data_IF_674939569856
#
_entry.id   IF_674939569856
#
_cell.length_a   1.000
_cell.length_b   1.000
_cell.length_c   1.000
_cell.angle_alpha   90.00
_cell.angle_beta   90.00
_cell.angle_gamma   90.00
#
_symmetry.space_group_name_H-M   'P 1'
#
loop_
_entity.id
_entity.type
_entity.pdbx_description
1 polymer ?
#
# COMPACT_ATOMS: atom_id res chain seq x y z
N UNK A 1 12.34 2.86 3.01
CA UNK A 1 11.70 3.57 1.42
C UNK A 1 11.30 1.92 0.64
N UNK A 2 9.84 1.58 0.49
CA UNK A 2 10.16 0.85 -0.44
C UNK A 2 9.77 1.08 -1.78
N UNK A 3 10.67 0.67 -2.81
CA UNK A 3 10.48 0.41 -3.85
C UNK A 3 9.47 0.03 -4.57
N UNK A 4 8.64 0.63 -5.11
CA UNK A 4 6.60 0.61 -6.03
C UNK A 4 7.65 -0.58 -7.06
N UNK A 5 7.47 -2.08 -6.86
CA UNK A 5 7.42 -2.77 -7.82
C UNK A 5 6.63 -2.52 -8.92
N UNK A 6 6.32 -1.81 -10.02
CA UNK A 6 5.89 -0.91 -11.16
C UNK A 6 5.62 -2.72 -11.88
N UNK A 7 5.12 -3.29 -11.56
CA UNK A 7 4.23 -4.48 -11.91
C UNK A 7 4.14 -4.76 -13.59
N UNK A 8 4.96 -5.52 -14.30
CA UNK A 8 4.29 -5.48 -15.73
C UNK A 8 2.93 -5.44 -16.10
N UNK A 9 2.86 -4.01 -16.10
CA UNK A 9 1.56 -3.39 -16.87
C UNK A 9 1.44 -4.35 -17.87
N UNK A 10 0.15 -5.49 -17.95
CA UNK A 10 0.02 -5.99 -19.54
C UNK A 10 -0.36 -4.70 -20.28
N UNK A 11 -0.34 -4.90 -21.81
CA UNK A 11 -0.45 -4.10 -22.76
C UNK A 11 -1.90 -3.54 -22.69
N UNK A 12 -2.98 -4.84 -22.37
CA UNK A 12 -4.22 -4.43 -22.51
C UNK A 12 -4.53 -3.63 -21.24
N UNK A 13 -4.32 -3.55 -20.23
CA UNK A 13 -4.37 -2.65 -18.74
C UNK A 13 -3.57 -1.03 -18.92
N UNK A 14 -2.92 -0.85 -19.94
CA UNK A 14 -2.85 0.51 -20.92
C UNK A 14 -4.02 1.03 -21.26
N UNK A 15 -4.65 0.08 -22.06
CA UNK A 15 -5.89 0.51 -22.88
C UNK A 15 -7.14 0.38 -22.49
N UNK A 16 -7.10 0.41 -21.36
CA UNK A 16 -7.73 0.11 -19.91
C UNK A 16 -8.38 1.02 -19.51
N UNK A 17 -6.81 1.52 -19.07
CA UNK A 17 -7.00 3.09 -18.14
C UNK A 17 -6.83 3.96 -18.87
N UNK A 18 -6.65 3.77 -20.32
CA UNK A 18 -6.61 5.28 -21.73
C UNK A 18 -8.25 5.55 -21.48
N UNK A 19 -8.82 4.12 -22.02
CA UNK A 19 -10.40 4.25 -21.49
C UNK A 19 -11.03 5.09 -20.27
N UNK A 20 -10.24 4.57 -19.70
CA UNK A 20 -11.15 4.70 -18.18
C UNK A 20 -11.33 6.04 -17.54
N UNK A 21 -9.97 7.17 -17.95
CA UNK A 21 -9.57 7.94 -17.88
C UNK A 21 -10.55 8.89 -18.20
N UNK A 22 -11.08 9.20 -19.40
CA UNK A 22 -12.33 10.18 -19.99
C UNK A 22 -13.37 10.19 -19.81
N UNK A 23 -14.31 8.64 -19.18
CA UNK A 23 -15.31 8.57 -18.47
C UNK A 23 -15.18 8.80 -16.98
N UNK A 24 -14.03 8.47 -16.34
CA UNK A 24 -14.01 9.31 -15.07
C UNK A 24 -13.59 10.97 -14.86
N UNK A 25 -13.05 11.32 -15.72
CA UNK A 25 -13.46 12.85 -16.15
C UNK A 25 -14.57 13.41 -16.25
N UNK A 26 -15.33 12.95 -17.02
CA UNK A 26 -16.91 12.91 -17.25
C UNK A 26 -17.57 13.59 -15.99
N UNK A 27 -17.03 12.16 -15.28
CA UNK A 27 -18.04 12.49 -13.84
C UNK A 27 -16.99 13.38 -12.83
N UNK A 28 -15.99 13.73 -12.92
CA UNK A 28 -14.89 14.84 -11.86
C UNK A 28 -15.85 15.90 -12.56
N UNK A 29 -16.53 16.22 -13.77
CA UNK A 29 -17.09 17.68 -13.89
C UNK A 29 -18.09 17.91 -13.37
N UNK A 30 -19.18 16.81 -12.45
CA UNK A 30 -20.28 17.25 -12.58
C UNK A 30 -20.72 17.71 -11.33
N UNK A 31 -21.39 18.72 -11.17
CA UNK A 31 -21.62 19.48 -9.67
C UNK A 31 -21.34 18.64 -8.82
N UNK A 32 -22.11 17.74 -8.30
CA UNK A 32 -22.02 16.98 -7.30
C UNK A 32 -20.36 16.57 -6.44
N UNK A 33 -19.55 16.69 -7.48
CA UNK A 33 -18.33 15.68 -7.63
C UNK A 33 -17.17 17.31 -6.83
N UNK A 34 -18.01 18.84 -7.47
CA UNK A 34 -17.89 19.66 -6.94
C UNK A 34 -17.48 20.18 -5.22
N UNK A 35 -18.94 19.66 -5.07
CA UNK A 35 -19.24 20.45 -3.78
C UNK A 35 -19.10 19.54 -2.64
N UNK A 36 -19.54 18.59 -2.85
CA UNK A 36 -19.15 17.09 -1.44
C UNK A 36 -17.65 16.32 -2.08
N UNK A 37 -16.98 15.69 -2.92
CA UNK A 37 -16.53 15.09 -3.26
C UNK A 37 -17.42 13.78 -4.10
N UNK A 38 -16.51 12.50 -4.03
CA UNK A 38 -16.94 11.25 -3.84
C UNK A 38 -16.07 10.58 -3.59
N UNK A 39 -17.25 9.13 -3.08
CA UNK A 39 -16.33 8.14 -2.38
C UNK A 39 -15.41 7.21 -3.83
N UNK A 40 -14.81 6.47 -3.58
CA UNK A 40 -14.64 5.44 -4.71
C UNK A 40 -15.62 4.63 -5.28
N UNK A 41 -16.28 4.09 -4.00
CA UNK A 41 -17.45 3.47 -4.29
C UNK A 41 -18.12 4.07 -5.10
N UNK A 42 -18.93 4.74 -5.14
CA UNK A 42 -19.31 6.27 -5.83
C UNK A 42 -19.20 6.63 -7.12
N UNK A 43 -17.79 6.59 -7.18
CA UNK A 43 -17.51 7.22 -8.56
C UNK A 43 -17.50 5.92 -9.51
N UNK A 44 -16.82 4.57 -8.75
CA UNK A 44 -17.04 3.30 -9.39
C UNK A 44 -18.62 3.31 -9.80
N UNK A 45 -20.16 3.24 -9.18
CA UNK A 45 -21.08 3.20 -9.30
C UNK A 45 -21.71 3.76 -10.34
N UNK A 46 -21.07 5.03 -10.52
CA UNK A 46 -21.17 5.96 -11.73
C UNK A 46 -20.91 5.91 -13.10
N UNK A 47 -19.54 5.43 -12.78
CA UNK A 47 -18.69 5.07 -13.79
C UNK A 47 -19.55 3.42 -14.65
N UNK A 48 -20.03 2.77 -13.84
CA UNK A 48 -20.95 1.77 -14.67
C UNK A 48 -22.14 2.37 -15.42
N UNK A 49 -22.43 3.37 -15.13
CA UNK A 49 -23.70 3.75 -15.89
C UNK A 49 -23.60 4.49 -16.84
N UNK A 50 -21.94 5.30 -17.34
CA UNK A 50 -21.40 5.27 -18.89
C UNK A 50 -21.39 3.96 -19.64
N UNK A 51 -21.63 4.38 -21.15
CA UNK A 51 -21.96 3.27 -21.79
C UNK A 51 -20.33 3.02 -22.22
N UNK A 52 -19.73 1.59 -22.44
CA UNK A 52 -18.28 1.51 -22.66
C UNK A 52 -17.56 1.48 -23.72
N UNK A 53 -16.89 2.41 -24.48
CA UNK A 53 -16.66 2.98 -25.32
C UNK A 53 -16.56 1.56 -26.76
N UNK A 54 -16.95 2.18 -28.52
CA UNK A 54 -17.67 1.41 -29.03
C UNK A 54 -16.11 -0.13 -29.38
N UNK A 55 -15.27 0.99 -29.51
CA UNK A 55 -13.68 -0.22 -29.87
C UNK A 55 -13.12 -0.38 -28.62
N UNK A 56 -13.74 -0.78 -27.09
CA UNK A 56 -13.03 -1.32 -26.54
C UNK A 56 -13.04 -2.58 -26.56
N UNK A 57 -12.53 -3.42 -26.78
CA UNK A 57 -11.99 -4.75 -26.81
C UNK A 57 -12.31 -5.36 -24.97
N UNK A 58 -12.82 -6.57 -24.78
CA UNK A 58 -13.21 -7.15 -23.67
C UNK A 58 -12.03 -7.53 -23.32
N UNK A 59 -11.80 -7.22 -21.57
CA UNK A 59 -10.63 -7.98 -20.72
C UNK A 59 -11.00 -9.40 -21.03
N UNK A 60 -10.05 -9.85 -22.12
CA UNK A 60 -10.15 -11.41 -21.49
C UNK A 60 -9.29 -11.59 -20.05
N UNK A 61 -9.72 -12.20 -19.05
CA UNK A 61 -8.74 -12.75 -17.89
C UNK A 61 -8.40 -13.98 -18.00
N UNK A 62 -7.30 -14.15 -17.78
CA UNK A 62 -6.34 -14.96 -18.56
C UNK A 62 -6.91 -16.52 -17.78
N UNK A 63 -7.53 -17.80 -18.26
CA UNK A 63 -8.13 -18.67 -18.09
C UNK A 63 -7.09 -18.99 -17.00
N UNK A 64 -6.87 -19.12 -15.57
CA UNK A 64 -6.33 -19.90 -14.76
C UNK A 64 -5.06 -19.53 -14.83
N UNK A 65 -4.34 -18.14 -14.30
CA UNK A 65 -3.19 -18.07 -13.93
C UNK A 65 -3.21 -18.16 -12.79
N UNK A 66 -2.13 -19.52 -12.22
CA UNK A 66 -2.39 -20.11 -10.90
C UNK A 66 -1.51 -19.41 -9.75
N UNK A 67 -2.36 -18.19 -9.61
CA UNK A 67 -1.15 -17.00 -9.09
C UNK A 67 -1.67 -17.93 -7.36
N UNK A 68 -0.42 -18.38 -6.50
CA UNK A 68 -0.72 -19.21 -5.32
C UNK A 68 -0.56 -17.98 -4.54
N UNK A 69 -1.86 -17.34 -3.85
CA UNK A 69 -2.12 -16.84 -2.53
C UNK A 69 -1.97 -17.72 -1.32
N UNK A 70 -0.60 -17.85 -0.33
CA UNK A 70 -1.17 -18.65 0.76
C UNK A 70 -1.65 -17.77 2.18
N UNK A 71 -2.54 -18.29 2.32
CA UNK A 71 -3.47 -18.06 4.23
C UNK A 71 -3.61 -19.81 4.56
N UNK A 72 -3.05 -19.98 5.13
CA UNK A 72 -3.17 -21.15 6.18
C UNK A 72 -3.88 -22.42 5.79
N UNK A 73 -3.07 -23.07 4.95
CA UNK A 73 -3.20 -24.56 4.63
C UNK A 73 -4.52 -25.43 3.80
N UNK A 74 -5.42 -24.27 3.75
CA UNK A 74 -6.67 -24.78 2.28
C UNK A 74 -6.25 -25.00 1.04
N UNK A 75 -6.67 -25.35 0.20
CA UNK A 75 -6.66 -25.18 -1.31
C UNK A 75 -6.56 -23.85 -1.55
N UNK A 76 -5.85 -23.46 -2.88
CA UNK A 76 -6.26 -22.08 -3.33
C UNK A 76 -6.88 -22.13 -4.34
N UNK A 77 -7.88 -20.55 -4.47
CA UNK A 77 -8.81 -20.28 -5.30
C UNK A 77 -8.17 -18.89 -5.91
N UNK A 78 -8.33 -19.01 -7.54
CA UNK A 78 -7.89 -18.12 -8.31
C UNK A 78 -8.69 -17.18 -7.69
N UNK A 79 -8.04 -15.81 -7.78
CA UNK A 79 -8.37 -14.36 -7.96
C UNK A 79 -9.80 -14.41 -8.23
N UNK A 80 -11.15 -13.86 -7.64
CA UNK A 80 -12.28 -13.81 -8.35
C UNK A 80 -11.85 -12.79 -9.60
N UNK A 81 -12.88 -13.44 -10.76
CA UNK A 81 -13.05 -12.37 -11.96
C UNK A 81 -13.43 -10.74 -11.41
N UNK A 82 -12.59 -9.85 -11.91
CA UNK A 82 -13.70 -8.54 -11.62
C UNK A 82 -14.67 -8.78 -12.47
N UNK A 83 -15.49 -8.16 -11.61
CA UNK A 83 -17.75 -7.98 -11.97
C UNK A 83 -17.83 -7.63 -13.02
N UNK A 84 -17.42 -6.35 -13.77
CA UNK A 84 -17.76 -5.90 -15.19
C UNK A 84 -16.43 -5.98 -16.08
N UNK A 85 -16.15 -7.19 -16.83
CA UNK A 85 -15.00 -7.25 -17.98
C UNK A 85 -15.11 -6.71 -18.89
N UNK A 86 -16.44 -6.32 -19.11
CA UNK A 86 -16.68 -5.81 -20.94
C UNK A 86 -16.30 -4.00 -20.32
N UNK A 87 -16.21 -3.45 -19.59
CA UNK A 87 -16.37 -2.22 -19.10
C UNK A 87 -14.78 -1.85 -18.74
N UNK A 88 -13.75 -0.77 -19.16
CA UNK A 88 -12.76 -0.24 -19.20
C UNK A 88 -12.72 -0.15 -17.34
N UNK A 89 -13.61 0.52 -16.77
CA UNK A 89 -13.41 0.80 -15.26
C UNK A 89 -13.97 -0.83 -14.58
N UNK A 90 -13.19 -2.07 -14.95
CA UNK A 90 -13.46 -3.32 -14.40
C UNK A 90 -13.87 -3.46 -13.32
N UNK A 91 -13.28 -2.83 -11.91
CA UNK A 91 -13.30 -3.30 -10.56
C UNK A 91 -13.08 -1.50 -10.29
N UNK A 92 -13.73 -1.86 -8.69
CA UNK A 92 -13.20 -0.92 -7.05
C UNK A 92 -11.68 -0.95 -7.21
N UNK A 93 -11.03 -2.23 -7.04
CA UNK A 93 -9.83 -2.51 -7.16
C UNK A 93 -8.71 -1.63 -8.26
N UNK A 94 -8.91 -2.03 -9.36
CA UNK A 94 -8.66 -1.04 -10.75
C UNK A 94 -8.83 0.28 -10.57
N UNK A 95 -9.68 0.45 -10.24
CA UNK A 95 -10.18 2.14 -10.23
C UNK A 95 -9.12 3.03 -9.26
N UNK A 96 -9.13 2.12 -7.60
CA UNK A 96 -7.74 2.42 -6.54
C UNK A 96 -6.70 2.48 -7.13
N UNK A 97 -6.44 1.58 -8.24
CA UNK A 97 -4.48 0.94 -7.81
C UNK A 97 -4.41 1.67 -9.37
N UNK A 98 -4.58 1.98 -10.45
CA UNK A 98 -4.24 2.35 -11.75
C UNK A 98 -4.85 3.53 -12.30
N UNK A 99 -6.50 4.27 -11.64
CA UNK A 99 -6.98 5.08 -12.83
C UNK A 99 -6.99 6.44 -11.41
N UNK A 100 -7.23 5.96 -10.21
CA UNK A 100 -7.09 7.11 -9.24
C UNK A 100 -5.55 7.64 -9.00
N UNK A 101 -4.33 6.79 -8.71
CA UNK A 101 -3.33 7.59 -9.13
C UNK A 101 -2.66 8.67 -9.95
N UNK A 102 -3.64 8.06 -11.22
CA UNK A 102 -2.98 8.70 -12.29
C UNK A 102 -3.30 10.39 -12.49
N UNK A 103 -5.05 10.18 -11.93
CA UNK A 103 -5.66 11.66 -12.34
C UNK A 103 -5.23 12.53 -10.60
N UNK A 104 -4.25 11.81 -9.80
CA UNK A 104 -3.88 12.41 -8.41
C UNK A 104 -2.55 13.00 -8.93
N UNK A 105 -1.87 12.10 -9.69
CA UNK A 105 -0.67 12.72 -10.51
C UNK A 105 -0.45 14.33 -11.19
N UNK A 106 -1.94 13.77 -11.89
CA UNK A 106 -1.75 14.67 -13.05
C UNK A 106 -2.63 16.27 -11.90
N UNK A 107 -2.77 16.11 -10.57
CA UNK A 107 -3.33 16.75 -9.90
C UNK A 107 -5.05 17.61 -10.21
N UNK A 108 -5.47 16.69 -10.89
CA UNK A 108 -7.62 16.62 -11.28
C UNK A 108 -8.00 16.53 -9.73
N UNK A 109 -7.55 15.57 -9.42
CA UNK A 109 -8.01 15.41 -7.78
C UNK A 109 -7.21 15.13 -6.97
N UNK A 110 -7.29 15.55 -5.61
CA UNK A 110 -7.25 14.97 -3.92
C UNK A 110 -7.66 14.48 -3.54
N UNK A 111 -7.10 13.21 -2.62
CA UNK A 111 -7.83 12.61 -1.77
C UNK A 111 -8.04 13.26 -0.45
N UNK A 112 -9.35 13.71 0.33
CA UNK A 112 -9.44 13.95 1.79
C UNK A 112 -10.26 12.83 2.45
N UNK A 113 -10.44 13.44 3.67
CA UNK A 113 -10.57 12.36 4.65
C UNK A 113 -11.64 13.72 5.29
N UNK A 114 -13.40 13.14 5.33
CA UNK A 114 -14.30 13.90 5.93
C UNK A 114 -15.02 13.03 6.14
N UNK A 115 -16.29 13.64 7.22
CA UNK A 115 -17.06 13.05 7.74
C UNK A 115 -18.27 12.74 7.00
N UNK A 116 -18.99 11.62 6.55
CA UNK A 116 -20.16 11.29 6.26
C UNK A 116 -21.29 10.98 7.33
N UNK A 117 -22.51 11.23 6.75
CA UNK A 117 -23.72 10.69 7.48
C UNK A 117 -23.82 9.25 6.55
N UNK A 118 -24.13 8.43 7.06
CA UNK A 118 -24.14 7.31 6.35
C UNK A 118 -26.60 7.35 5.68
N UNK A 119 -25.94 7.71 4.83
CA UNK A 119 -27.47 7.50 4.13
C UNK A 119 -28.16 6.02 4.09
N UNK A 120 -28.62 5.24 4.81
CA UNK A 120 -28.92 3.88 4.95
C UNK A 120 -29.22 3.43 3.64
N UNK A 121 -29.57 4.06 2.49
CA UNK A 121 -29.71 3.34 0.98
C UNK A 121 -28.66 2.35 1.19
N UNK A 122 -27.24 2.40 1.26
CA UNK A 122 -26.40 1.60 1.07
C UNK A 122 -26.50 -0.02 1.37
N UNK A 123 -27.31 -0.22 2.31
CA UNK A 123 -26.88 -1.23 2.92
C UNK A 123 -27.49 -2.60 2.32
N UNK A 124 -26.72 -3.00 1.17
CA UNK A 124 -26.90 -3.92 0.37
C UNK A 124 -26.28 -5.28 0.95
N UNK A 125 -25.48 -5.21 2.16
CA UNK A 125 -25.03 -6.55 2.73
C UNK A 125 -24.58 -6.09 4.20
N UNK A 126 -25.72 -5.37 5.07
CA UNK A 126 -25.27 -5.60 6.89
C UNK A 126 -24.72 -7.17 6.68
N UNK A 127 -23.88 -7.34 7.57
CA UNK A 127 -23.60 -8.64 8.18
C UNK A 127 -24.75 -9.00 8.73
N UNK A 128 -25.50 -10.63 8.63
CA UNK A 128 -26.25 -11.44 9.20
C UNK A 128 -26.08 -10.76 10.57
N UNK A 129 -26.86 -10.51 11.71
CA UNK A 129 -27.08 -10.07 13.03
C UNK A 129 -27.02 -11.44 13.64
N UNK A 130 -25.65 -11.76 14.25
CA UNK A 130 -25.41 -12.84 15.05
C UNK A 130 -26.45 -12.67 16.30
N UNK A 131 -26.98 -13.85 16.32
CA UNK A 131 -27.96 -14.24 17.25
C UNK A 131 -27.59 -14.35 18.67
N UNK A 132 -27.51 -12.67 19.18
CA UNK A 132 -27.69 -12.78 20.80
C UNK A 132 -29.01 -12.57 20.84
N UNK A 133 -28.97 -13.61 21.85
CA UNK A 133 -30.35 -14.45 22.73
C UNK A 133 -30.08 -12.87 24.14
N UNK A 134 -30.99 -11.79 23.69
CA UNK A 134 -30.98 -11.18 25.34
C UNK A 134 -31.80 -9.90 24.78
N UNK A 135 -32.79 -10.17 26.27
CA UNK A 135 -33.68 -9.24 26.89
C UNK A 135 -33.59 -7.58 26.55
N UNK A 136 -35.18 -7.65 26.55
CA UNK A 136 -36.00 -6.28 25.52
C UNK A 136 -35.30 -5.03 26.31
N UNK A 137 -34.58 -4.46 25.37
CA UNK A 137 -34.55 -2.76 25.77
C UNK A 137 -34.85 -2.23 24.43
N UNK A 138 -35.38 -0.83 25.01
CA UNK A 138 -36.28 -0.57 24.64
C UNK A 138 -35.84 0.30 23.20
N UNK A 139 -36.78 0.30 21.93
CA UNK A 139 -36.05 0.71 21.23
C UNK A 139 -35.87 2.21 20.56
N UNK A 140 -34.71 2.93 21.12
CA UNK A 140 -34.56 4.13 21.19
C UNK A 140 -34.42 4.32 19.50
N UNK A 141 -34.79 5.58 18.63
CA UNK A 141 -34.12 5.25 17.45
C UNK A 141 -32.86 5.62 16.98
N UNK A 142 -32.25 4.57 16.30
CA UNK A 142 -30.37 5.10 15.88
C UNK A 142 -30.40 5.93 15.80
N UNK A 143 -29.62 7.43 16.45
CA UNK A 143 -29.23 8.15 16.14
C UNK A 143 -28.32 8.17 14.91
N UNK A 144 -28.02 8.50 14.02
CA UNK A 144 -27.15 8.86 13.04
C UNK A 144 -25.59 8.84 13.29
N UNK A 145 -24.98 7.92 12.74
CA UNK A 145 -23.29 7.96 13.48
C UNK A 145 -22.81 7.92 11.84
N UNK A 146 -21.94 9.66 12.44
CA UNK A 146 -21.17 10.04 11.15
C UNK A 146 -19.63 8.85 11.46
N UNK A 147 -19.18 9.13 9.94
CA UNK A 147 -18.02 7.95 9.74
C UNK A 147 -17.21 9.02 9.22
N UNK A 148 -15.80 8.55 9.25
CA UNK A 148 -14.81 9.27 8.79
C UNK A 148 -14.85 8.40 6.90
N UNK A 149 -14.70 9.05 6.20
CA UNK A 149 -14.24 8.57 5.12
C UNK A 149 -13.72 8.92 4.28
N UNK A 150 -12.85 8.18 3.25
CA UNK A 150 -11.93 8.73 2.27
C UNK A 150 -12.82 9.68 0.77
N UNK A 151 -12.32 10.68 0.58
CA UNK A 151 -13.45 11.18 -0.56
C UNK A 151 -12.22 11.75 -1.03
N UNK A 152 -12.52 11.42 -2.55
CA UNK A 152 -11.86 12.41 -3.92
C UNK A 152 -12.93 13.54 -4.10
N UNK A 153 -11.80 14.59 -4.03
CA UNK A 153 -12.50 16.12 -4.06
C UNK A 153 -11.76 16.19 -5.40
N UNK A 154 -12.14 17.46 -6.21
CA UNK A 154 -11.59 18.51 -7.34
C UNK A 154 -10.19 18.60 -6.79
N UNK A 155 -8.74 18.78 -7.31
CA UNK A 155 -7.77 19.15 -7.38
C UNK A 155 -7.89 20.73 -7.23
N UNK A 156 -7.67 21.49 -6.39
CA UNK A 156 -7.25 22.71 -6.42
C UNK A 156 -6.30 23.23 -7.03
N UNK A 157 -6.51 23.75 -8.33
CA UNK A 157 -5.75 24.22 -9.35
C UNK A 157 -4.86 25.25 -8.34
N UNK A 158 -3.51 24.84 -8.06
CA UNK A 158 -2.33 25.55 -7.64
C UNK A 158 -2.50 26.87 -8.24
N UNK A 159 -3.44 28.26 -8.26
CA UNK A 159 -3.29 29.34 -8.70
C UNK A 159 -1.80 29.19 -9.30
N UNK A 160 -1.44 29.67 -9.98
CA UNK A 160 -0.31 29.86 -10.55
C UNK A 160 -0.29 31.59 -9.56
N UNK A 161 0.62 31.42 -8.52
CA UNK A 161 1.00 32.81 -8.10
C UNK A 161 1.94 33.82 -8.97
N UNK A 162 1.19 34.07 -9.88
CA UNK A 162 1.62 35.46 -10.43
C UNK A 162 2.53 35.66 -9.33
N UNK A 163 3.85 35.63 -9.41
CA UNK A 163 4.96 36.57 -9.02
C UNK A 163 4.75 37.52 -9.39
N UNK A 164 3.87 38.38 -9.50
CA UNK A 164 3.95 39.99 -9.91
C UNK A 164 4.95 40.75 -9.35
N UNK A 165 6.32 40.31 -9.96
CA UNK A 165 7.29 41.57 -9.67
C UNK A 165 7.23 42.59 -10.14
N UNK A 166 6.46 42.89 -8.68
CA UNK A 166 6.20 44.50 -8.71
C UNK A 166 7.62 45.23 -8.73
N UNK A 167 8.17 45.65 -9.80
CA UNK A 167 9.38 46.02 -9.77
C UNK A 167 9.66 47.33 -9.22
N UNK A 168 9.00 47.78 -8.28
CA UNK A 168 8.86 49.21 -7.90
C UNK A 168 8.75 49.27 -6.42
N UNK A 169 9.60 48.52 -5.39
CA UNK A 169 9.80 48.57 -4.35
C UNK A 169 11.27 49.49 -3.89
N UNK A 170 11.35 50.83 -3.41
CA UNK A 170 12.77 51.45 -3.27
C UNK A 170 13.48 50.44 -2.38
N UNK A 171 14.73 50.87 -3.03
CA UNK A 171 15.80 50.01 -2.29
C UNK A 171 16.57 50.69 -0.83
N UNK A 172 15.28 50.09 0.19
CA UNK A 172 15.75 49.79 1.70
C UNK A 172 17.01 48.39 1.46
N UNK A 173 18.06 48.37 1.93
CA UNK A 173 18.50 47.41 2.40
C UNK A 173 18.03 46.36 2.38
N UNK A 174 18.33 45.10 1.24
CA UNK A 174 18.02 44.03 1.24
C UNK A 174 19.22 43.23 2.09
N UNK A 175 18.71 43.19 3.36
CA UNK A 175 19.19 42.45 4.32
C UNK A 175 19.25 40.71 3.99
N UNK A 176 20.62 40.06 3.78
CA UNK A 176 20.83 39.24 3.27
C UNK A 176 20.27 37.83 3.72
N UNK A 177 19.31 37.77 3.47
CA UNK A 177 18.51 36.26 3.92
C UNK A 177 19.52 34.83 3.57
N UNK A 178 19.80 35.37 2.97
CA UNK A 178 21.04 34.15 2.37
C UNK A 178 21.98 33.78 3.46
N UNK A 179 21.92 34.31 4.24
CA UNK A 179 22.73 33.77 5.47
C UNK A 179 21.85 32.86 6.44
N UNK A 180 20.84 33.06 6.66
CA UNK A 180 19.28 32.34 6.90
C UNK A 180 19.33 31.13 5.82
N UNK A 181 19.20 31.31 5.20
CA UNK A 181 19.03 29.65 4.15
C UNK A 181 20.34 29.03 4.16
N UNK A 182 21.63 29.78 4.06
CA UNK A 182 22.77 28.77 4.46
C UNK A 182 22.60 27.80 5.69
N UNK A 183 22.36 28.81 6.98
CA UNK A 183 22.01 28.51 7.99
C UNK A 183 21.46 26.91 8.06
N UNK A 184 20.16 27.34 7.29
CA UNK A 184 18.77 26.08 7.50
C UNK A 184 19.29 25.02 6.73
N UNK A 185 20.42 25.18 5.50
CA UNK A 185 21.13 24.74 4.81
C UNK A 185 21.72 23.38 5.48
N UNK A 186 23.03 24.09 6.29
CA UNK A 186 23.42 23.46 7.20
C UNK A 186 23.40 22.23 8.11
N UNK A 187 22.13 23.26 9.37
CA UNK A 187 21.53 22.36 9.86
C UNK A 187 20.59 20.86 9.56
N UNK A 188 20.03 21.37 7.79
CA UNK A 188 19.86 20.18 7.54
C UNK A 188 20.49 18.81 7.18
N UNK A 189 21.86 19.27 6.47
CA UNK A 189 23.32 18.45 6.28
C UNK A 189 23.50 17.81 7.20
N UNK A 190 23.48 18.58 8.75
CA UNK A 190 23.86 18.23 9.99
C UNK A 190 22.95 17.08 10.07
N UNK A 191 21.66 17.32 10.20
CA UNK A 191 20.51 16.06 10.60
C UNK A 191 20.41 14.69 9.18
N UNK A 192 20.86 15.15 8.40
CA UNK A 192 20.73 14.35 7.52
C UNK A 192 22.45 12.93 7.84
N UNK A 193 23.67 14.06 8.44
CA UNK A 193 25.00 13.08 8.64
C UNK A 193 24.40 12.43 9.56
N UNK A 194 24.18 13.26 10.82
CA UNK A 194 23.48 12.42 12.01
C UNK A 194 22.99 11.11 11.31
N UNK A 195 21.13 10.95 11.23
CA UNK A 195 20.59 10.12 10.63
C UNK A 195 21.50 8.98 9.73
N UNK A 196 22.16 9.26 8.72
CA UNK A 196 23.00 8.32 8.41
C UNK A 196 24.22 7.69 9.12
N UNK A 197 24.51 8.10 10.18
CA UNK A 197 25.45 7.97 11.01
C UNK A 197 25.05 6.20 11.93
N UNK A 198 23.74 7.15 12.32
CA UNK A 198 22.64 5.97 13.25
C UNK A 198 22.66 4.64 12.25
N UNK A 199 22.24 4.32 11.10
CA UNK A 199 21.38 3.77 10.14
C UNK A 199 23.01 2.81 9.93
N UNK A 200 24.05 3.69 9.95
CA UNK A 200 25.21 2.78 9.22
C UNK A 200 25.88 1.76 10.88
N UNK A 201 25.79 2.49 12.14
CA UNK A 201 25.70 1.85 13.36
C UNK A 201 24.94 0.59 13.45
N UNK A 202 23.59 0.99 13.37
CA UNK A 202 22.39 0.32 13.44
C UNK A 202 22.69 -1.31 12.71
N UNK A 203 23.59 -0.99 11.65
CA UNK A 203 24.04 -2.11 10.63
C UNK A 203 25.50 -3.30 11.04
N UNK A 204 26.24 -1.98 11.49
CA UNK A 204 27.46 -2.61 12.12
C UNK A 204 26.98 -3.31 13.15
N UNK A 205 25.99 -3.58 14.15
CA UNK A 205 25.83 -3.55 15.11
C UNK A 205 24.99 -5.48 14.82
N UNK A 206 24.44 -5.17 13.96
CA UNK A 206 23.43 -6.46 13.29
C UNK A 206 24.46 -7.05 12.56
N UNK A 207 25.43 -6.85 12.24
CA UNK A 207 26.38 -8.27 11.07
C UNK A 207 27.66 -8.06 12.69
N UNK A 208 27.73 -7.79 13.71
CA UNK A 208 28.47 -8.27 14.63
C UNK A 208 27.86 -9.23 15.64
N UNK A 209 26.64 -8.87 15.51
CA UNK A 209 25.40 -10.20 16.34
C UNK A 209 25.27 -11.32 15.34
N UNK A 210 25.09 -11.02 14.02
CA UNK A 210 25.28 -12.36 13.30
C UNK A 210 26.93 -13.19 13.02
N UNK A 211 27.86 -12.30 13.31
CA UNK A 211 29.14 -12.94 13.52
C UNK A 211 29.40 -13.48 15.00
N UNK A 212 28.71 -13.13 16.18
CA UNK A 212 28.50 -13.73 17.17
C UNK A 212 28.02 -14.93 17.13
N UNK A 213 26.96 -15.12 16.61
CA UNK A 213 26.03 -16.01 16.31
C UNK A 213 26.18 -17.37 15.45
N UNK A 214 27.02 -16.99 14.36
CA UNK A 214 28.06 -17.91 13.86
C UNK A 214 29.28 -18.83 14.25
N UNK A 215 29.57 -17.72 14.77
CA UNK A 215 30.90 -18.47 16.09
C UNK A 215 30.51 -19.61 16.98
N UNK A 216 29.19 -18.84 17.66
CA UNK A 216 28.54 -19.79 18.46
C UNK A 216 28.03 -21.51 17.97
N UNK A 217 27.49 -21.17 17.14
CA UNK A 217 26.98 -22.24 16.43
C UNK A 217 28.28 -23.18 15.64
N UNK A 218 29.59 -22.15 15.22
CA UNK A 218 30.31 -23.29 14.76
C UNK A 218 31.09 -24.17 15.94
N UNK A 219 31.23 -23.16 17.54
CA UNK A 219 31.65 -23.73 18.78
C UNK A 219 30.83 -25.17 19.03
N UNK A 220 29.38 -25.24 18.92
CA UNK A 220 28.44 -26.30 19.23
C UNK A 220 28.55 -27.52 18.25
N UNK A 221 28.89 -27.04 17.35
CA UNK A 221 29.31 -27.97 16.08
C UNK A 221 30.54 -28.80 16.09
N UNK A 222 31.54 -28.23 16.86
CA UNK A 222 32.75 -29.05 17.25
C UNK A 222 32.46 -30.04 18.18
N UNK A 223 31.94 -29.13 19.56
CA UNK A 223 31.84 -30.28 20.73
C UNK A 223 30.88 -31.60 20.51
N UNK A 224 29.67 -31.01 19.42
CA UNK A 224 28.96 -32.46 19.09
C UNK A 224 29.84 -33.42 18.64
N UNK A 225 31.05 -32.84 17.56
CA UNK A 225 32.17 -33.90 16.60
C UNK A 225 32.72 -34.37 17.82
N UNK A 226 33.14 -33.64 18.80
CA UNK A 226 33.91 -34.15 19.46
C UNK A 226 33.46 -35.38 20.79
N UNK A 227 32.16 -35.25 20.95
CA UNK A 227 31.39 -35.84 21.79
C UNK A 227 30.96 -37.32 20.93
N UNK A 228 30.84 -36.82 19.28
CA UNK A 228 30.70 -38.34 17.81
C UNK A 228 32.05 -39.49 18.25
N UNK A 229 33.14 -38.66 18.57
CA UNK A 229 34.74 -38.98 18.28
C UNK A 229 34.94 -40.03 19.59
N UNK A 230 34.33 -39.21 20.92
CA UNK A 230 34.71 -39.99 21.98
C UNK A 230 33.53 -41.14 22.14
N UNK A 231 32.39 -41.70 21.48
CA UNK A 231 31.29 -42.38 21.38
C UNK A 231 32.10 -43.13 20.80
N UNK A 232 32.57 -43.25 19.89
CA UNK A 232 33.34 -43.69 18.46
C UNK A 232 34.74 -44.72 19.26
N UNK A 233 35.02 -43.98 20.21
CA UNK A 233 36.30 -44.42 20.66
C UNK A 233 35.75 -45.50 21.72
N UNK A 234 34.49 -45.37 22.57
CA UNK A 234 34.37 -45.90 23.14
C UNK A 234 33.64 -47.21 22.75
N UNK A 235 33.14 -47.33 21.47
CA UNK A 235 32.59 -48.34 20.90
C UNK A 235 33.39 -49.39 20.52
N UNK A 236 34.81 -48.74 19.74
CA UNK A 236 35.73 -49.51 19.72
C UNK A 236 36.34 -50.06 20.56
N UNK A 237 36.54 -49.39 21.44
CA UNK A 237 37.50 -50.28 22.94
C UNK A 237 36.30 -51.27 23.30
N UNK A 238 35.05 -51.44 23.48
CA UNK A 238 33.97 -52.35 23.75
C UNK A 238 33.95 -53.66 22.83
N UNK A 239 34.02 -53.08 21.22
CA UNK A 239 34.44 -54.83 20.40
C UNK A 239 35.42 -55.09 20.56
N UNK A 240 36.74 -54.48 20.94
CA UNK A 240 37.92 -54.89 20.78
C UNK A 240 38.00 -56.01 22.58
N UNK A 241 37.34 -55.38 23.92
CA UNK A 241 37.28 -56.11 24.62
C UNK A 241 36.58 -57.63 24.56
N UNK A 242 35.83 -57.11 23.35
CA UNK A 242 34.72 -58.55 23.33
C UNK A 242 35.41 -59.50 22.13
N UNK A 243 36.62 -59.12 21.51
CA UNK A 243 37.17 -59.93 20.81
C UNK A 243 38.26 -60.46 21.39
N UNK A 244 38.65 -60.21 22.32
CA UNK A 244 40.04 -61.26 23.41
C UNK A 244 38.99 -62.31 24.46
N UNK A 245 37.92 -62.34 24.39
CA UNK A 245 37.21 -63.40 25.11
C UNK A 245 36.57 -64.87 24.16
N UNK A 246 36.64 -64.72 23.41
CA UNK A 246 37.14 -66.23 22.18
C UNK A 246 38.05 -66.72 21.80
#
# INVERSE_FOLDING_TARGET
MAAATWARVLPQSRAAVAHSIPIIRKIITTDHFRTSGLTTAEIFSLALKEPAPINFEKYEVPAETDIRYIKSGRTKSPPPSPPHPAHPVRSIQFLKKQILPVLQGSREIRMTTGKRLLTVTDTKTAPAPTKYKGKDRETSAPSPVSHTVHLWMPGQKQGVKKIVSDSSIPAFASENWDHLNKRRRHARDEKFKHDVALIVRARKDENQEKKRLAWQERVQRLERRKGKNQQRYQRWQQQKAAEGQT
#
